data_IF_544113559753
#
_entry.id   IF_544113559753
#
_cell.length_a   1.000
_cell.length_b   1.000
_cell.length_c   1.000
_cell.angle_alpha   90.00
_cell.angle_beta   90.00
_cell.angle_gamma   90.00
#
_symmetry.space_group_name_H-M   'P 1'
#
loop_
_entity.id
_entity.type
_entity.pdbx_description
1 polymer ?
#
# COMPACT_ATOMS: atom_id res chain seq x y z
N UNK A 1 -11.80 -6.86 -53.92
CA UNK A 1 -10.41 -6.19 -53.14
C UNK A 1 -10.69 -5.45 -52.45
N UNK A 2 -11.63 -4.29 -52.34
CA UNK A 2 -11.47 -3.49 -51.25
C UNK A 2 -12.16 -4.27 -49.90
N UNK A 3 -13.01 -5.25 -49.83
CA UNK A 3 -13.90 -5.92 -48.56
C UNK A 3 -12.97 -6.74 -47.37
N UNK A 4 -11.36 -6.80 -48.14
CA UNK A 4 -10.63 -7.78 -47.32
C UNK A 4 -9.87 -6.56 -46.40
N UNK A 5 -9.63 -5.48 -47.42
CA UNK A 5 -8.67 -4.52 -46.22
C UNK A 5 -9.30 -3.78 -45.28
N UNK A 6 -10.95 -3.53 -45.52
CA UNK A 6 -11.93 -2.87 -44.61
C UNK A 6 -12.29 -4.34 -43.29
N UNK A 7 -12.07 -5.47 -42.97
CA UNK A 7 -12.31 -6.44 -42.96
C UNK A 7 -11.21 -6.13 -41.67
N UNK A 8 -10.15 -5.70 -42.62
CA UNK A 8 -8.49 -5.88 -41.17
C UNK A 8 -8.58 -4.85 -40.58
N UNK A 9 -8.82 -3.47 -41.24
CA UNK A 9 -9.04 -2.16 -40.45
C UNK A 9 -9.97 -2.69 -38.72
N UNK A 10 -11.40 -3.24 -39.13
CA UNK A 10 -12.01 -3.29 -38.04
C UNK A 10 -11.88 -4.25 -37.03
N UNK A 11 -11.10 -5.67 -37.22
CA UNK A 11 -10.18 -6.11 -36.21
C UNK A 11 -9.17 -5.45 -35.39
N UNK A 12 -8.50 -5.04 -35.69
CA UNK A 12 -7.55 -4.07 -35.51
C UNK A 12 -8.00 -2.76 -34.21
N UNK A 13 -9.26 -2.12 -35.12
CA UNK A 13 -9.94 -1.00 -33.87
C UNK A 13 -10.45 -2.05 -32.77
N UNK A 14 -11.35 -3.34 -32.62
CA UNK A 14 -11.55 -3.73 -32.04
C UNK A 14 -10.54 -4.25 -30.52
N UNK A 15 -9.05 -4.97 -31.15
CA UNK A 15 -8.20 -5.78 -30.58
C UNK A 15 -7.55 -4.12 -29.70
N UNK A 16 -7.49 -2.89 -30.45
CA UNK A 16 -7.19 -1.69 -29.70
C UNK A 16 -8.43 -1.28 -28.12
N UNK A 17 -9.34 -1.58 -29.09
CA UNK A 17 -10.40 -1.14 -27.70
C UNK A 17 -10.04 -2.30 -26.70
N UNK A 18 -10.29 -3.51 -27.25
CA UNK A 18 -10.06 -4.75 -25.89
C UNK A 18 -8.76 -4.45 -25.21
N UNK A 19 -7.22 -4.20 -25.86
CA UNK A 19 -6.46 -3.90 -24.59
C UNK A 19 -5.96 -2.32 -24.68
N UNK A 20 -7.51 -1.59 -24.31
CA UNK A 20 -7.35 -0.52 -23.20
C UNK A 20 -8.32 -0.40 -22.03
N UNK A 21 -9.25 -2.08 -21.69
CA UNK A 21 -9.78 -1.99 -20.54
C UNK A 21 -9.01 -2.36 -19.52
N UNK A 22 -7.63 -2.34 -19.43
CA UNK A 22 -7.07 -3.04 -17.97
C UNK A 22 -7.36 -2.09 -17.30
N UNK A 23 -8.09 -0.77 -17.06
CA UNK A 23 -7.50 0.08 -16.81
C UNK A 23 -8.73 0.53 -15.08
N UNK A 24 -10.02 -1.07 -15.40
CA UNK A 24 -10.22 -1.44 -14.13
C UNK A 24 -9.71 -2.00 -12.60
N UNK A 25 -8.72 -2.59 -13.02
CA UNK A 25 -8.09 -3.77 -11.95
C UNK A 25 -8.02 -3.01 -10.71
N UNK A 26 -6.94 -1.69 -10.81
CA UNK A 26 -7.28 -1.42 -9.39
C UNK A 26 -7.19 0.34 -9.12
N UNK A 27 -8.09 0.22 -8.02
CA UNK A 27 -8.16 2.04 -8.00
C UNK A 27 -8.05 2.24 -6.76
N UNK A 28 -6.69 3.51 -6.74
CA UNK A 28 -6.93 4.27 -5.25
C UNK A 28 -7.79 3.91 -4.17
N UNK A 29 -7.79 3.63 -2.62
CA UNK A 29 -8.63 3.86 -2.37
C UNK A 29 -8.17 5.02 -0.87
N UNK A 30 -7.05 5.48 -0.53
CA UNK A 30 -6.49 5.96 0.57
C UNK A 30 -5.32 5.67 1.03
N UNK A 31 -4.69 6.87 2.03
CA UNK A 31 -3.07 6.62 2.42
C UNK A 31 -3.37 6.56 4.26
N UNK A 32 -2.10 5.76 5.08
CA UNK A 32 -2.85 6.29 5.79
C UNK A 32 -0.96 6.06 6.63
N UNK A 33 -0.66 7.46 7.63
CA UNK A 33 0.53 7.32 8.46
C UNK A 33 0.64 6.94 9.80
N UNK A 34 1.74 6.68 10.56
CA UNK A 34 1.62 6.78 11.78
C UNK A 34 3.09 6.88 12.13
N UNK A 35 3.80 7.78 13.19
CA UNK A 35 5.18 7.50 13.44
C UNK A 35 4.85 7.31 15.13
N UNK A 36 5.94 6.79 15.58
CA UNK A 36 6.04 7.04 17.19
C UNK A 36 7.71 7.20 17.28
N UNK A 37 7.72 8.47 18.12
CA UNK A 37 9.13 9.11 18.52
C UNK A 37 9.22 8.86 20.05
N UNK A 38 10.83 8.23 20.31
CA UNK A 38 11.63 7.88 21.67
C UNK A 38 10.71 7.70 22.74
N UNK A 39 9.80 6.91 22.51
CA UNK A 39 8.88 6.26 23.56
C UNK A 39 8.44 4.31 23.03
N UNK A 40 9.27 4.16 24.01
CA UNK A 40 9.05 2.23 23.74
C UNK A 40 7.64 1.72 23.74
N UNK A 41 7.34 0.68 22.74
CA UNK A 41 6.00 0.49 22.76
C UNK A 41 5.39 0.66 21.40
N UNK A 42 4.08 0.54 21.28
CA UNK A 42 3.54 0.93 19.87
C UNK A 42 2.05 1.76 19.25
N UNK A 43 2.71 2.41 18.49
CA UNK A 43 1.73 3.11 18.14
C UNK A 43 0.61 2.72 17.11
N UNK A 44 -0.90 3.22 16.73
CA UNK A 44 -1.51 2.22 15.60
C UNK A 44 -2.51 2.91 15.32
N UNK A 45 -2.69 3.12 14.11
CA UNK A 45 -3.99 3.13 13.22
C UNK A 45 -4.87 2.20 12.49
N UNK A 46 -5.95 2.17 12.69
CA UNK A 46 -6.54 1.14 11.61
C UNK A 46 -7.20 2.06 10.30
N UNK A 47 -7.51 1.45 9.27
CA UNK A 47 -6.96 1.90 8.10
C UNK A 47 -8.64 1.49 7.44
N UNK A 48 -8.62 0.92 6.06
CA UNK A 48 -10.15 -0.05 5.28
C UNK A 48 -10.00 -1.01 5.74
N UNK A 49 -10.98 -1.29 5.24
CA UNK A 49 -11.79 -2.96 4.86
C UNK A 49 -10.97 -3.64 4.31
N UNK A 50 -10.26 -4.69 5.34
CA UNK A 50 -10.10 -5.56 4.72
C UNK A 50 -10.45 -6.62 3.71
N UNK A 51 -11.86 -6.62 3.87
CA UNK A 51 -11.91 -6.97 2.70
C UNK A 51 -12.48 -6.73 1.31
N UNK A 52 -12.21 -5.91 1.27
CA UNK A 52 -12.38 -4.57 -0.19
C UNK A 52 -11.13 -4.05 -0.75
N UNK A 53 -9.99 -3.87 0.60
CA UNK A 53 -8.93 -3.37 -0.17
C UNK A 53 -7.72 -4.33 0.28
N UNK A 54 -6.71 -3.97 -0.80
CA UNK A 54 -5.21 -4.35 -0.41
C UNK A 54 -4.53 -3.46 0.20
N UNK A 55 -3.97 -3.13 1.27
CA UNK A 55 -2.97 -2.36 1.46
C UNK A 55 -1.12 -2.77 1.57
N UNK A 56 -0.53 -1.98 1.31
CA UNK A 56 0.82 -1.86 1.27
C UNK A 56 2.26 -1.10 2.30
N UNK A 57 2.81 -1.05 2.63
CA UNK A 57 4.11 -0.25 3.02
C UNK A 57 4.27 0.40 1.69
N UNK A 58 4.27 1.66 2.31
CA UNK A 58 4.65 2.68 1.08
C UNK A 58 6.17 3.56 1.48
N UNK A 59 5.99 3.79 3.48
CA UNK A 59 7.04 4.02 3.42
C UNK A 59 7.37 3.59 4.71
N UNK A 60 8.84 3.42 4.97
CA UNK A 60 9.33 2.80 6.48
C UNK A 60 10.64 3.56 6.83
N UNK A 61 10.52 4.28 7.53
CA UNK A 61 11.53 5.38 8.22
C UNK A 61 11.96 5.02 9.47
N UNK A 62 13.02 4.43 9.54
CA UNK A 62 13.96 4.28 10.65
C UNK A 62 14.94 5.21 11.05
N UNK A 63 14.87 6.07 12.60
CA UNK A 63 16.11 7.25 12.54
C UNK A 63 16.68 6.30 14.03
N UNK A 64 17.83 7.02 14.25
CA UNK A 64 18.34 6.78 15.64
C UNK A 64 18.60 6.01 16.16
N UNK A 65 18.85 4.82 15.69
CA UNK A 65 18.54 2.95 15.95
C UNK A 65 20.80 3.11 16.25
N UNK A 66 21.00 3.87 17.31
CA UNK A 66 22.32 3.54 17.45
C UNK A 66 23.29 2.21 18.36
N UNK A 67 22.31 1.90 18.84
CA UNK A 67 22.35 0.70 20.14
C UNK A 67 22.10 -0.18 19.68
N UNK A 68 22.38 -1.87 19.71
CA UNK A 68 22.21 -2.85 19.53
C UNK A 68 21.19 -3.60 20.41
N UNK A 69 20.23 -2.63 20.80
CA UNK A 69 19.06 -3.27 21.61
C UNK A 69 17.91 -2.33 20.57
N UNK A 70 18.57 -1.33 20.22
CA UNK A 70 17.12 -0.46 19.83
C UNK A 70 16.69 -1.18 18.34
N UNK A 71 15.71 -1.46 18.61
CA UNK A 71 14.48 -1.90 17.37
C UNK A 71 13.36 -0.88 16.96
N UNK A 72 13.36 -0.63 15.97
CA UNK A 72 12.25 0.21 15.40
C UNK A 72 11.36 -0.61 13.64
N UNK A 73 10.15 -0.38 13.91
CA UNK A 73 9.45 -1.93 13.58
C UNK A 73 8.47 -0.92 12.50
N UNK A 74 8.00 -0.79 11.33
CA UNK A 74 6.84 -0.64 10.58
C UNK A 74 6.13 -2.29 10.50
N UNK A 75 4.95 -1.95 10.87
CA UNK A 75 4.14 -3.30 10.94
C UNK A 75 2.34 -3.34 9.90
N UNK A 76 2.40 -4.13 9.29
CA UNK A 76 1.20 -3.89 7.81
C UNK A 76 0.34 -5.11 8.38
N UNK A 77 -0.66 -5.54 9.08
CA UNK A 77 -1.45 -6.45 9.76
C UNK A 77 -2.52 -6.51 8.29
N UNK A 78 -3.01 -7.40 8.54
CA UNK A 78 -4.62 -7.70 7.70
C UNK A 78 -5.21 -8.19 8.49
N UNK A 79 -5.95 -7.36 9.13
CA UNK A 79 -7.26 -8.20 9.91
C UNK A 79 -8.36 -8.63 10.09
N UNK A 80 -9.16 -9.04 10.43
CA UNK A 80 -10.39 -9.67 10.29
C UNK A 80 -11.48 -8.98 9.66
N UNK A 81 -11.20 -7.72 9.86
CA UNK A 81 -12.53 -6.49 9.60
C UNK A 81 -11.82 -5.55 8.78
N UNK A 82 -10.49 -4.86 9.45
CA UNK A 82 -9.62 -3.91 9.06
C UNK A 82 -8.02 -4.02 8.99
N UNK A 83 -7.38 -3.51 7.82
CA UNK A 83 -6.05 -3.25 8.40
C UNK A 83 -5.30 -2.24 9.06
N UNK A 84 -4.45 -2.88 9.92
CA UNK A 84 -3.61 -1.91 10.92
C UNK A 84 -2.55 -1.63 10.26
N UNK A 85 -2.16 -0.69 10.50
CA UNK A 85 -0.95 -0.27 10.41
C UNK A 85 -0.03 0.11 11.89
N UNK A 86 1.19 -0.11 12.10
CA UNK A 86 1.57 0.01 13.36
C UNK A 86 3.15 0.64 13.58
N UNK A 87 3.60 1.44 14.33
CA UNK A 87 5.03 1.81 14.50
C UNK A 87 5.20 1.24 15.67
N UNK A 88 6.62 0.89 15.55
CA UNK A 88 6.67 0.04 17.13
C UNK A 88 8.21 0.23 17.24
N UNK A 89 8.57 1.05 18.20
CA UNK A 89 10.16 0.60 19.14
C UNK A 89 9.76 -0.24 20.20
N UNK A 90 11.50 -0.64 20.11
CA UNK A 90 11.52 -1.73 21.48
C UNK A 90 11.65 -1.01 22.77
N UNK A 91 11.99 0.03 22.96
CA UNK A 91 12.60 0.94 24.30
C UNK A 91 12.20 2.27 23.88
N UNK A 92 12.25 3.07 24.94
CA UNK A 92 12.44 4.36 24.91
C UNK A 92 13.82 4.67 24.80
N UNK A 93 14.15 5.47 23.95
CA UNK A 93 15.41 6.23 23.48
C UNK A 93 14.88 7.39 22.60
N UNK A 94 16.09 7.58 21.83
CA UNK A 94 15.82 8.66 21.04
C UNK A 94 15.63 8.07 19.31
N UNK A 95 15.26 6.63 19.24
CA UNK A 95 15.02 5.88 18.01
C UNK A 95 13.26 6.65 17.69
N UNK A 96 13.05 6.78 16.26
CA UNK A 96 12.18 6.76 15.64
C UNK A 96 11.28 6.00 14.77
N UNK A 97 10.34 5.34 14.29
CA UNK A 97 9.70 4.78 13.85
C UNK A 97 8.55 6.04 13.03
N UNK A 98 8.78 5.74 11.47
CA UNK A 98 8.07 6.80 10.31
C UNK A 98 7.13 5.63 9.59
N UNK A 99 6.28 5.72 9.50
CA UNK A 99 5.35 4.23 8.59
C UNK A 99 4.08 5.05 7.72
N UNK A 100 4.03 4.41 6.70
CA UNK A 100 3.16 4.84 5.78
C UNK A 100 2.62 3.81 4.60
N UNK A 101 1.35 3.34 4.53
CA UNK A 101 0.84 2.71 3.79
C UNK A 101 -0.24 3.50 2.79
N UNK A 102 -0.47 2.24 1.60
CA UNK A 102 -0.79 2.91 0.51
C UNK A 102 -2.65 1.67 0.22
N UNK A 103 -3.56 1.61 0.43
CA UNK A 103 -4.52 0.96 0.00
C UNK A 103 -4.94 1.32 -1.02
N UNK A 104 -5.63 0.27 -1.71
CA UNK A 104 -6.37 0.13 -2.86
C UNK A 104 -7.27 -0.86 -3.07
N UNK A 105 -8.54 -0.43 -3.85
CA UNK A 105 -9.54 -1.28 -3.90
C UNK A 105 -9.25 -2.62 -4.86
N UNK A 106 -10.02 -3.49 -4.30
CA UNK A 106 -10.11 -4.66 -5.08
C UNK A 106 -10.62 -4.54 -6.23
#
# INVERSE_FOLDING_TARGET
MNNKRRTLSIMLSLVLTLGAIPAWAVSFNNSFSISRFNTGGSSFVNMTSSATTHCYLSRVGVRDTDSSTEEAECRLTKGAVVWTLEAFLSQSDDADAICSAICYNN
#
